data_IF_889058916359
#
_entry.id   IF_889058916359
#
_cell.length_a   1.000
_cell.length_b   1.000
_cell.length_c   1.000
_cell.angle_alpha   90.00
_cell.angle_beta   90.00
_cell.angle_gamma   90.00
#
_symmetry.space_group_name_H-M   'P 1'
#
loop_
_entity.id
_entity.type
_entity.pdbx_description
1 polymer ?
#
# COMPACT_ATOMS: atom_id res chain seq x y z
N UNK A 1 -47.04 9.87 -33.65
CA UNK A 1 -46.85 9.03 -32.68
C UNK A 1 -45.30 8.54 -31.99
N UNK A 2 -45.29 9.23 -30.68
CA UNK A 2 -44.07 8.90 -30.29
C UNK A 2 -43.93 7.67 -29.35
N UNK A 3 -42.94 7.09 -29.91
CA UNK A 3 -42.36 6.03 -28.87
C UNK A 3 -42.02 6.45 -27.45
N UNK A 4 -42.67 5.64 -26.73
CA UNK A 4 -42.71 5.81 -25.32
C UNK A 4 -41.37 4.94 -24.67
N UNK A 5 -40.54 5.25 -24.20
CA UNK A 5 -39.58 4.53 -23.18
C UNK A 5 -39.91 4.26 -22.14
N UNK A 6 -40.22 2.60 -22.15
CA UNK A 6 -40.72 2.13 -21.15
C UNK A 6 -39.42 2.07 -20.03
N UNK A 7 -38.97 2.33 -19.33
CA UNK A 7 -38.19 2.39 -18.13
C UNK A 7 -38.31 0.70 -17.13
N UNK A 8 -38.08 -0.02 -17.70
CA UNK A 8 -38.10 -1.65 -16.79
C UNK A 8 -36.99 -1.18 -15.15
N UNK A 9 -38.41 -0.70 -14.30
CA UNK A 9 -37.86 -0.68 -12.97
C UNK A 9 -38.06 -2.13 -12.20
N UNK A 10 -36.29 -2.88 -11.98
CA UNK A 10 -36.52 -3.66 -10.95
C UNK A 10 -34.89 -3.48 -10.76
N UNK A 11 -34.35 -2.83 -9.63
CA UNK A 11 -33.05 -2.85 -9.15
C UNK A 11 -33.11 -2.49 -7.67
N UNK A 12 -33.22 -3.12 -6.69
CA UNK A 12 -33.08 -2.63 -5.02
C UNK A 12 -33.12 -1.25 -4.99
N UNK A 13 -33.50 -0.46 -4.32
CA UNK A 13 -33.54 1.15 -4.15
C UNK A 13 -32.07 1.21 -2.78
N UNK A 14 -31.01 0.72 -2.56
CA UNK A 14 -30.33 1.38 -1.32
C UNK A 14 -28.44 1.39 -2.27
N UNK A 15 -27.96 1.24 -3.18
CA UNK A 15 -27.04 1.19 -3.74
C UNK A 15 -26.43 2.97 -4.03
N UNK A 16 -27.29 4.03 -4.24
CA UNK A 16 -27.48 5.54 -5.16
C UNK A 16 -25.96 6.06 -4.29
N UNK A 17 -25.71 5.10 -3.09
CA UNK A 17 -24.43 6.52 -2.34
C UNK A 17 -23.47 5.97 -1.78
N UNK A 18 -23.00 4.58 -2.15
CA UNK A 18 -22.06 3.95 -1.28
C UNK A 18 -20.83 4.56 -2.42
N UNK A 19 -19.53 4.78 -1.19
CA UNK A 19 -18.44 5.31 -1.93
C UNK A 19 -17.68 4.06 -2.24
N UNK A 20 -18.06 3.14 -1.74
CA UNK A 20 -17.79 1.79 -2.57
C UNK A 20 -17.79 1.09 -3.94
N UNK A 21 -17.18 0.60 -4.39
CA UNK A 21 -17.31 -0.16 -5.88
C UNK A 21 -17.00 -1.98 -5.09
N UNK A 22 -18.64 -2.62 -5.24
CA UNK A 22 -18.52 -4.08 -4.61
C UNK A 22 -18.31 -4.70 -6.49
N UNK A 23 -17.04 -5.27 -6.37
CA UNK A 23 -16.86 -6.48 -7.27
C UNK A 23 -16.64 -7.72 -6.83
N UNK A 24 -17.45 -8.56 -7.80
CA UNK A 24 -17.49 -9.94 -7.60
C UNK A 24 -15.78 -10.51 -7.87
N UNK A 25 -15.32 -11.53 -7.18
CA UNK A 25 -14.59 -12.03 -6.75
C UNK A 25 -13.53 -12.36 -8.75
N UNK A 26 -14.27 -13.01 -9.34
CA UNK A 26 -13.99 -13.43 -10.66
C UNK A 26 -14.65 -12.12 -11.16
N UNK A 27 -15.23 -11.36 -11.23
CA UNK A 27 -15.01 -9.83 -12.19
C UNK A 27 -13.45 -9.43 -11.96
N UNK A 28 -13.53 -9.19 -10.96
CA UNK A 28 -12.20 -8.71 -10.11
C UNK A 28 -11.01 -9.24 -10.77
N UNK A 29 -11.19 -10.60 -10.95
CA UNK A 29 -9.64 -11.22 -11.20
C UNK A 29 -9.18 -11.32 -12.85
N UNK A 30 -10.58 -11.17 -13.62
CA UNK A 30 -10.64 -11.21 -14.98
C UNK A 30 -9.82 -9.61 -15.64
N UNK A 31 -10.25 -8.74 -14.58
CA UNK A 31 -9.35 -7.04 -14.78
C UNK A 31 -7.76 -7.27 -15.04
N UNK A 32 -7.03 -8.41 -14.96
CA UNK A 32 -5.52 -8.43 -15.15
C UNK A 32 -5.34 -10.17 -15.68
N UNK A 33 -6.43 -10.98 -16.43
CA UNK A 33 -6.72 -12.00 -17.24
C UNK A 33 -5.47 -12.62 -18.07
N UNK A 34 -5.27 -11.39 -18.89
CA UNK A 34 -4.18 -11.10 -20.39
C UNK A 34 -2.27 -10.81 -19.66
N UNK A 35 -2.69 -10.52 -18.11
CA UNK A 35 -1.18 -10.45 -17.62
C UNK A 35 -1.10 -11.95 -16.94
N UNK A 36 0.51 -12.58 -17.01
CA UNK A 36 0.72 -13.63 -16.32
C UNK A 36 1.38 -13.20 -14.94
N UNK A 37 1.68 -13.72 -14.05
CA UNK A 37 2.15 -13.36 -12.96
C UNK A 37 3.28 -13.37 -12.86
N UNK A 38 4.31 -12.10 -12.77
CA UNK A 38 5.70 -12.47 -13.23
C UNK A 38 6.51 -13.06 -11.40
N UNK A 39 5.83 -13.56 -11.32
CA UNK A 39 6.28 -14.28 -9.88
C UNK A 39 6.63 -15.71 -9.91
N UNK A 40 7.25 -16.29 -9.32
CA UNK A 40 7.40 -17.75 -9.24
C UNK A 40 7.00 -18.12 -8.50
N UNK A 41 6.62 -19.52 -7.82
CA UNK A 41 5.88 -19.84 -6.69
C UNK A 41 6.97 -19.74 -5.34
N UNK A 42 8.46 -20.42 -5.94
CA UNK A 42 9.09 -20.09 -4.96
C UNK A 42 9.55 -18.50 -4.55
N UNK A 43 9.56 -17.79 -5.30
CA UNK A 43 9.52 -16.31 -5.05
C UNK A 43 7.90 -15.96 -4.17
N UNK A 44 7.16 -16.90 -4.32
CA UNK A 44 6.04 -16.54 -3.44
C UNK A 44 6.28 -16.84 -2.02
N UNK A 45 6.54 -18.17 -1.78
CA UNK A 45 7.17 -19.08 -0.65
C UNK A 45 8.00 -17.60 0.06
N UNK A 46 9.39 -17.42 -0.58
CA UNK A 46 9.85 -16.51 0.53
C UNK A 46 8.95 -15.19 0.92
N UNK A 47 8.38 -14.59 0.16
CA UNK A 47 6.94 -13.46 0.76
C UNK A 47 6.62 -14.20 1.77
N UNK A 48 6.18 -15.33 2.01
CA UNK A 48 5.27 -15.84 3.04
C UNK A 48 5.57 -15.43 4.44
N UNK A 49 4.45 -15.22 5.67
CA UNK A 49 4.83 -14.93 6.90
C UNK A 49 4.63 -16.47 7.40
N UNK A 50 4.99 -16.21 9.01
CA UNK A 50 4.83 -17.80 9.68
C UNK A 50 3.08 -17.95 9.87
N UNK A 51 3.13 -19.11 9.10
CA UNK A 51 1.44 -19.66 9.13
C UNK A 51 0.86 -19.34 8.28
N UNK A 52 1.47 -18.08 6.94
CA UNK A 52 0.28 -17.57 5.99
C UNK A 52 0.52 -18.78 4.71
N UNK A 53 -0.42 -18.91 3.80
CA UNK A 53 -0.52 -19.59 3.28
C UNK A 53 -1.36 -19.03 1.46
N UNK A 54 -1.05 -17.89 1.44
CA UNK A 54 -1.15 -17.51 0.43
C UNK A 54 -0.13 -18.27 -0.67
N UNK A 55 -0.68 -18.27 -1.99
CA UNK A 55 -0.43 -19.42 -3.36
C UNK A 55 -0.31 -18.31 -4.86
N UNK A 56 -0.14 -18.87 -5.36
CA UNK A 56 0.40 -18.23 -6.90
C UNK A 56 -1.36 -17.78 -7.59
N UNK A 57 -2.25 -18.81 -6.61
CA UNK A 57 -3.88 -18.58 -7.40
C UNK A 57 -4.15 -16.91 -6.54
N UNK A 58 -4.40 -16.88 -5.75
CA UNK A 58 -4.52 -15.82 -4.74
C UNK A 58 -3.93 -14.62 -5.25
N UNK A 59 -2.27 -15.09 -5.56
CA UNK A 59 -1.51 -13.59 -6.13
C UNK A 59 -2.37 -13.18 -7.77
N UNK A 60 -2.68 -14.19 -8.54
CA UNK A 60 -3.04 -14.23 -9.81
C UNK A 60 -4.59 -13.33 -9.62
N UNK A 61 -5.21 -13.28 -8.51
CA UNK A 61 -7.24 -13.37 -8.89
C UNK A 61 -6.87 -12.50 -7.57
N UNK A 62 -6.42 -11.70 -6.74
CA UNK A 62 -6.52 -10.41 -5.85
C UNK A 62 -5.20 -9.51 -5.83
N UNK A 63 -3.96 -9.57 -5.83
CA UNK A 63 -2.50 -9.41 -5.95
C UNK A 63 -2.63 -8.30 -7.15
N UNK A 64 -2.37 -9.24 -8.28
CA UNK A 64 -2.06 -9.10 -9.54
C UNK A 64 -3.24 -7.41 -9.95
N UNK A 65 -4.68 -7.63 -9.74
CA UNK A 65 -5.13 -6.78 -10.16
C UNK A 65 -4.79 -5.54 -9.25
N UNK A 66 -4.94 -6.05 -8.12
CA UNK A 66 -4.20 -4.39 -7.13
C UNK A 66 -3.13 -3.74 -7.31
N UNK A 67 -2.56 -4.92 -7.91
CA UNK A 67 -0.75 -3.97 -8.33
C UNK A 67 -1.02 -3.15 -9.86
N UNK A 68 -1.71 -3.86 -10.61
CA UNK A 68 -2.53 -3.25 -11.99
C UNK A 68 -3.04 -1.82 -11.41
N UNK A 69 -4.15 -2.09 -10.65
CA UNK A 69 -4.83 -0.26 -10.23
C UNK A 69 -3.93 0.78 -9.63
N UNK A 70 -3.16 0.13 -8.71
CA UNK A 70 -1.59 0.73 -7.92
C UNK A 70 -0.85 1.47 -9.20
N UNK A 71 -0.65 0.85 -9.95
CA UNK A 71 0.36 1.29 -10.97
C UNK A 71 -0.49 2.24 -12.13
N UNK A 72 -1.67 2.19 -12.21
CA UNK A 72 -2.28 2.94 -13.08
C UNK A 72 -1.94 4.60 -12.32
N UNK A 73 -2.66 4.53 -10.96
CA UNK A 73 -2.75 5.62 -10.04
C UNK A 73 -1.01 6.13 -9.88
N UNK A 74 -0.24 5.75 -9.67
CA UNK A 74 1.12 5.78 -9.77
C UNK A 74 1.53 6.53 -11.11
N UNK A 75 0.98 5.99 -12.36
CA UNK A 75 1.20 6.51 -13.57
C UNK A 75 0.60 8.11 -14.02
N UNK A 76 -0.31 8.13 -13.35
CA UNK A 76 -1.43 9.21 -13.56
C UNK A 76 -0.71 10.41 -12.60
N UNK A 77 -0.85 9.94 -11.26
CA UNK A 77 0.17 11.04 -10.38
C UNK A 77 1.30 11.55 -10.88
N UNK A 78 2.11 10.50 -11.04
CA UNK A 78 3.50 10.84 -12.12
C UNK A 78 3.22 12.11 -12.98
N UNK A 79 2.54 11.60 -14.10
CA UNK A 79 2.30 12.89 -15.02
C UNK A 79 1.59 13.95 -15.26
N UNK A 80 0.45 13.70 -13.76
CA UNK A 80 0.01 14.69 -13.16
C UNK A 80 1.03 16.41 -13.01
N UNK A 81 2.18 15.36 -11.51
CA UNK A 81 3.14 16.32 -11.71
C UNK A 81 4.09 16.66 -12.37
N UNK A 82 4.37 16.12 -13.48
CA UNK A 82 5.03 16.27 -14.61
C UNK A 82 4.53 17.66 -15.18
N UNK A 83 3.30 17.65 -15.44
CA UNK A 83 2.62 18.90 -16.01
C UNK A 83 2.28 19.84 -15.31
N UNK A 84 1.63 20.14 -13.81
CA UNK A 84 2.09 20.87 -13.22
C UNK A 84 3.74 21.70 -12.89
N UNK A 85 4.55 20.89 -12.43
CA UNK A 85 6.38 21.23 -12.73
C UNK A 85 6.34 22.00 -13.90
N UNK A 86 5.90 21.51 -15.04
CA UNK A 86 6.26 22.45 -16.57
C UNK A 86 5.22 23.79 -16.26
N UNK A 87 4.57 23.65 -16.30
CA UNK A 87 3.43 25.02 -15.75
C UNK A 87 3.69 25.90 -15.07
N UNK A 88 4.19 25.48 -14.10
CA UNK A 88 4.46 26.43 -12.54
C UNK A 88 5.89 26.80 -13.35
N UNK A 89 6.79 26.17 -14.10
CA UNK A 89 8.25 26.46 -14.09
C UNK A 89 9.17 26.65 -13.26
N UNK A 90 8.59 25.46 -12.51
CA UNK A 90 9.52 25.11 -11.54
C UNK A 90 10.55 23.39 -11.73
N UNK A 91 11.93 23.15 -11.06
CA UNK A 91 12.63 21.87 -11.27
C UNK A 91 11.49 20.75 -11.27
N UNK A 92 11.55 19.94 -12.11
CA UNK A 92 11.19 18.43 -11.86
C UNK A 92 11.38 17.92 -10.44
N UNK A 93 11.16 17.72 -9.55
CA UNK A 93 11.58 16.96 -8.58
C UNK A 93 10.78 15.77 -8.52
N UNK A 94 11.25 14.33 -8.74
CA UNK A 94 10.69 13.16 -8.34
C UNK A 94 10.20 12.95 -6.85
N UNK A 95 8.76 13.13 -6.80
CA UNK A 95 7.77 12.95 -5.48
C UNK A 95 7.76 11.55 -5.75
N UNK A 96 7.89 10.85 -4.63
CA UNK A 96 7.62 9.19 -4.77
C UNK A 96 5.92 9.25 -4.75
N UNK A 97 5.35 8.03 -4.60
CA UNK A 97 3.97 8.03 -5.04
C UNK A 97 3.86 6.65 -3.20
N UNK A 98 3.10 7.99 -2.22
CA UNK A 98 3.12 6.70 -1.35
C UNK A 98 1.83 6.01 -1.03
N UNK A 99 2.10 4.42 -0.71
CA UNK A 99 0.35 3.81 -0.75
C UNK A 99 0.86 3.02 0.93
N UNK A 100 -0.27 3.50 1.70
CA UNK A 100 -0.83 3.13 2.82
C UNK A 100 -1.50 1.85 3.01
N UNK A 101 -0.86 0.61 3.67
CA UNK A 101 -1.51 -0.61 4.34
C UNK A 101 -1.70 -0.82 5.45
N UNK A 102 -2.89 -0.47 5.66
CA UNK A 102 -4.00 -0.57 6.98
C UNK A 102 -4.59 -1.70 7.27
N UNK A 103 -4.71 -2.01 8.50
CA UNK A 103 -5.99 -3.10 8.97
C UNK A 103 -4.97 -3.28 10.25
N UNK A 104 -6.16 -4.14 10.73
CA UNK A 104 -6.23 -4.54 12.05
C UNK A 104 -4.74 -5.94 12.31
N UNK A 105 -4.26 -5.90 13.67
CA UNK A 105 -3.61 -6.94 14.07
C UNK A 105 -3.94 -8.06 13.40
N UNK A 106 -2.55 -8.88 13.02
CA UNK A 106 -2.68 -10.46 12.42
C UNK A 106 -3.49 -10.97 11.07
N UNK A 107 -4.18 -9.73 10.42
CA UNK A 107 -4.55 -9.64 9.08
C UNK A 107 -3.47 -9.90 7.71
N UNK A 108 -2.29 -10.00 7.90
CA UNK A 108 -1.61 -10.65 7.02
C UNK A 108 -0.99 -9.11 6.49
N UNK A 109 -1.37 -7.76 6.72
CA UNK A 109 -0.75 -6.49 6.01
C UNK A 109 0.70 -6.69 5.53
N UNK A 110 1.97 -7.47 6.28
CA UNK A 110 3.07 -7.24 6.15
C UNK A 110 3.07 -8.32 4.99
N UNK A 111 2.60 -9.53 4.75
CA UNK A 111 2.40 -9.99 3.76
C UNK A 111 1.75 -9.60 2.24
N UNK A 112 0.68 -8.96 2.19
CA UNK A 112 0.13 -8.49 1.57
C UNK A 112 1.29 -6.82 1.16
N UNK A 113 1.86 -6.38 1.91
CA UNK A 113 2.94 -4.84 1.14
C UNK A 113 4.33 -5.73 0.83
N UNK A 114 4.25 -6.87 0.87
CA UNK A 114 5.64 -7.51 0.32
C UNK A 114 5.41 -8.32 -0.88
N UNK A 115 4.27 -8.70 -0.97
CA UNK A 115 3.82 -9.47 -2.67
C UNK A 115 3.25 -8.09 -3.49
N UNK A 116 2.83 -7.11 -2.84
CA UNK A 116 2.53 -6.40 -3.59
C UNK A 116 3.89 -4.88 -4.17
N UNK A 117 4.84 -5.24 -3.09
CA UNK A 117 6.11 -4.61 -3.60
C UNK A 117 6.70 -5.39 -4.66
N UNK A 118 6.75 -7.09 -4.27
CA UNK A 118 7.49 -7.92 -5.53
C UNK A 118 6.61 -7.18 -7.18
N UNK A 119 5.29 -7.28 -7.06
CA UNK A 119 4.25 -7.28 -7.77
C UNK A 119 4.72 -5.86 -8.71
N UNK A 120 4.98 -4.75 -8.14
CA UNK A 120 5.28 -3.25 -8.32
C UNK A 120 6.30 -3.36 -9.24
N UNK A 121 7.31 -3.55 -8.42
CA UNK A 121 9.00 -3.86 -9.27
C UNK A 121 8.90 -4.41 -10.30
N UNK A 122 7.75 -5.16 -10.96
CA UNK A 122 8.19 -5.64 -11.93
C UNK A 122 7.46 -4.95 -13.46
N UNK A 123 6.38 -3.60 -12.60
CA UNK A 123 5.96 -2.56 -13.63
C UNK A 123 7.14 -2.08 -14.19
N UNK A 124 7.12 -1.78 -15.60
CA UNK A 124 8.38 -0.80 -16.01
C UNK A 124 8.36 0.44 -15.31
N UNK A 125 7.45 0.80 -15.40
CA UNK A 125 7.09 2.66 -14.74
C UNK A 125 7.47 2.54 -13.33
N UNK A 126 7.41 1.47 -12.41
CA UNK A 126 7.75 1.58 -10.84
C UNK A 126 8.36 0.62 -10.52
N UNK A 127 10.24 0.37 -11.00
CA UNK A 127 11.24 -0.03 -11.07
C UNK A 127 11.67 -0.57 -9.23
N UNK A 128 11.59 1.19 -8.89
CA UNK A 128 11.99 0.91 -7.12
C UNK A 128 10.69 1.28 -6.37
N UNK A 129 10.73 0.70 -5.46
CA UNK A 129 9.49 0.26 -4.57
C UNK A 129 10.47 0.00 -3.29
N UNK A 130 10.28 0.85 -2.55
CA UNK A 130 10.54 0.72 -0.71
C UNK A 130 9.44 0.12 -0.22
N UNK A 131 9.65 -0.75 1.00
CA UNK A 131 8.88 -0.83 1.88
C UNK A 131 9.45 -0.27 2.99
N UNK A 132 8.25 0.25 3.76
CA UNK A 132 8.73 0.96 5.21
C UNK A 132 7.79 0.50 6.24
N UNK A 133 8.38 0.19 6.75
CA UNK A 133 7.32 -0.19 8.26
C UNK A 133 7.02 0.95 9.21
N UNK A 134 5.50 1.07 9.80
CA UNK A 134 5.59 1.96 10.65
C UNK A 134 6.22 1.88 12.12
N UNK A 135 6.47 0.10 12.68
CA UNK A 135 7.06 -0.15 13.86
C UNK A 135 7.89 0.86 14.07
N UNK A 136 9.32 0.73 12.79
CA UNK A 136 10.17 1.53 13.16
C UNK A 136 9.89 3.05 13.66
N UNK A 137 8.92 3.78 14.19
CA UNK A 137 8.45 5.02 14.47
C UNK A 137 7.91 4.76 16.02
N UNK A 138 7.88 3.22 16.79
CA UNK A 138 7.38 2.92 17.90
C UNK A 138 8.88 3.26 18.95
N UNK A 139 8.33 4.33 20.10
CA UNK A 139 9.23 4.54 20.68
C UNK A 139 10.16 3.36 21.17
N UNK A 140 11.52 3.54 21.76
CA UNK A 140 12.33 2.35 22.01
C UNK A 140 11.38 2.06 23.90
N UNK A 141 11.76 0.61 23.87
CA UNK A 141 11.23 0.22 25.05
C UNK A 141 11.24 0.70 26.33
N UNK A 142 12.78 1.28 26.39
CA UNK A 142 13.37 2.18 27.41
C UNK A 142 12.32 3.63 27.68
N UNK A 143 11.68 4.23 26.61
CA UNK A 143 11.23 5.55 26.72
C UNK A 143 9.63 5.04 26.78
N UNK A 144 9.02 3.44 26.78
CA UNK A 144 7.80 3.41 26.99
C UNK A 144 7.59 2.98 28.29
N UNK A 145 8.92 2.63 28.69
CA UNK A 145 8.75 2.00 30.07
C UNK A 145 9.02 3.63 31.15
N UNK A 146 9.55 4.63 30.73
CA UNK A 146 9.79 5.87 31.50
C UNK A 146 8.44 6.71 31.27
N UNK A 147 7.49 6.16 30.53
CA UNK A 147 5.94 6.73 30.47
C UNK A 147 5.37 5.82 31.07
N UNK A 148 5.41 4.44 31.32
CA UNK A 148 4.64 3.96 32.03
C UNK A 148 3.68 3.37 30.93
N UNK A 149 3.88 3.49 29.40
CA UNK A 149 3.05 2.65 28.46
C UNK A 149 3.55 1.66 27.96
N UNK A 150 4.27 0.67 28.63
CA UNK A 150 4.88 -0.33 27.71
C UNK A 150 3.54 -1.19 27.22
N UNK A 151 2.65 -1.63 28.18
CA UNK A 151 1.45 -2.55 28.06
C UNK A 151 0.83 -1.71 26.92
N UNK A 152 1.11 -0.68 26.92
CA UNK A 152 -0.22 -0.10 25.26
C UNK A 152 0.85 0.24 24.09
N UNK A 153 2.10 -0.59 23.87
CA UNK A 153 3.17 -0.74 23.11
C UNK A 153 1.97 -1.93 21.65
N UNK A 154 2.04 -0.55 20.34
CA UNK A 154 1.56 -0.94 19.39
C UNK A 154 0.14 0.18 18.84
N UNK A 155 0.02 0.47 20.51
CA UNK A 155 -1.18 1.74 20.23
C UNK A 155 -0.79 2.79 19.67
N UNK A 156 -2.01 3.57 19.55
CA UNK A 156 -1.40 5.21 18.56
C UNK A 156 -0.75 6.04 19.48
N UNK A 157 -0.52 5.93 20.81
CA UNK A 157 0.04 6.42 22.04
C UNK A 157 1.90 5.95 21.81
N UNK A 158 2.05 5.52 21.63
CA UNK A 158 3.36 4.35 21.39
C UNK A 158 4.47 4.88 20.41
N UNK A 159 3.68 5.68 19.31
CA UNK A 159 4.67 5.84 18.32
C UNK A 159 5.28 7.20 18.32
N UNK A 160 6.22 7.80 17.98
CA UNK A 160 6.64 8.74 17.55
C UNK A 160 6.30 9.29 16.38
N UNK A 161 4.44 9.98 16.25
CA UNK A 161 4.19 10.36 15.17
C UNK A 161 4.38 11.67 14.88
N UNK A 162 5.28 12.10 15.68
CA UNK A 162 5.88 13.48 15.05
C UNK A 162 7.11 12.89 14.02
N UNK A 163 8.10 12.06 14.86
CA UNK A 163 9.10 11.36 13.52
C UNK A 163 8.52 10.85 12.25
N UNK A 164 7.58 10.20 12.46
CA UNK A 164 6.53 9.94 11.26
C UNK A 164 6.47 10.80 10.32
N UNK A 165 5.47 11.75 10.60
CA UNK A 165 5.27 12.81 9.61
C UNK A 165 6.71 13.72 9.37
N UNK A 166 7.21 14.01 10.07
CA UNK A 166 8.63 14.40 9.53
C UNK A 166 9.23 13.40 8.45
N UNK A 167 9.31 12.15 8.32
CA UNK A 167 9.83 11.29 7.24
C UNK A 167 8.90 11.78 6.26
N UNK A 168 7.56 11.35 6.13
CA UNK A 168 6.75 11.47 5.32
C UNK A 168 6.62 12.64 4.41
N UNK A 169 6.89 13.62 5.19
CA UNK A 169 7.02 14.67 4.35
C UNK A 169 8.04 15.07 3.70
N UNK A 170 9.80 14.97 4.64
CA UNK A 170 10.08 14.56 3.70
C UNK A 170 10.51 13.81 2.30
N UNK A 171 9.98 12.86 2.71
CA UNK A 171 9.74 12.23 0.95
C UNK A 171 8.35 12.42 0.54
N UNK A 172 7.49 13.31 0.70
CA UNK A 172 6.47 13.64 -0.12
C UNK A 172 7.55 15.50 -0.81
N UNK A 173 8.55 16.27 -0.11
CA UNK A 173 8.90 17.19 -0.48
C UNK A 173 10.62 16.47 -1.79
N UNK A 174 10.94 15.67 -1.82
CA UNK A 174 11.52 14.89 -2.82
C UNK A 174 13.11 14.80 -2.30
N UNK A 175 13.12 15.18 -0.84
CA UNK A 175 14.54 14.94 -0.45
C UNK A 175 14.93 13.73 -0.75
N UNK A 176 16.58 13.41 -1.69
CA UNK A 176 16.85 12.88 -2.06
C UNK A 176 16.66 11.46 -1.78
N UNK A 177 17.58 11.25 -0.47
CA UNK A 177 18.04 10.44 0.74
C UNK A 177 16.86 10.73 2.39
N UNK A 178 16.23 9.82 2.42
CA UNK A 178 15.16 9.97 3.54
C UNK A 178 15.69 8.08 4.26
N UNK A 179 15.99 8.27 5.48
CA UNK A 179 16.14 7.20 6.36
C UNK A 179 14.75 7.07 7.41
N UNK A 180 14.53 5.34 8.00
CA UNK A 180 13.71 5.48 8.42
C UNK A 180 14.36 4.32 9.60
N UNK A 181 13.86 4.48 10.89
CA UNK A 181 14.07 4.00 12.14
C UNK A 181 13.77 2.52 11.57
N UNK A 182 14.85 1.12 12.10
CA UNK A 182 14.39 -0.02 11.72
C UNK A 182 13.91 -0.87 13.01
N UNK A 183 12.59 -1.58 12.97
CA UNK A 183 12.22 -2.21 14.06
C UNK A 183 12.45 -3.97 13.82
N UNK A 184 13.43 -4.55 14.87
CA UNK A 184 13.85 -6.21 14.76
C UNK A 184 12.33 -6.07 15.72
N UNK A 185 12.17 -7.27 14.67
CA UNK A 185 10.63 -8.41 15.79
C UNK A 185 11.37 -9.64 16.68
N UNK A 186 12.58 -9.88 16.65
CA UNK A 186 13.72 -10.69 17.38
C UNK A 186 13.58 -10.02 18.55
N UNK A 187 13.98 -8.90 18.94
CA UNK A 187 14.64 -7.99 20.38
C UNK A 187 13.37 -7.36 20.47
N UNK A 188 12.24 -7.23 19.80
CA UNK A 188 10.92 -6.22 20.49
C UNK A 188 11.61 -5.11 20.26
N UNK A 189 12.01 -4.66 19.91
CA UNK A 189 12.48 -3.12 19.97
C UNK A 189 13.25 -2.08 18.86
N UNK A 190 13.38 -1.35 18.55
CA UNK A 190 14.37 -0.38 17.70
C UNK A 190 15.27 -0.48 17.72
N UNK A 191 16.12 -0.81 16.56
CA UNK A 191 17.83 -1.36 16.65
C UNK A 191 18.52 0.32 16.65
N UNK A 192 19.20 0.01 17.36
CA UNK A 192 19.95 1.55 17.15
C UNK A 192 20.84 1.46 16.10
N UNK A 193 20.89 2.81 15.44
CA UNK A 193 21.50 3.16 14.34
C UNK A 193 22.79 2.77 14.03
#
# INVERSE_FOLDING_TARGET
KNPTLEVMSSASTSAAWSRFTELERTRWSRLSAEISVPLTGAEIEDLRGLGETIDLEEVQQVYLPVSRLLNLYVNAASSLNHMTNDFLGVSQRRVPFIIGVAGSVAVGKSTTARVLQALLRRWPSTPKVQLVTTDGFLYPNAELQRRGIMHRKGFPESFDRRALLEFVSAVKSGVPQVSAPKYSHLYYDILPD
#
